data_IF_005865078914
#
_entry.id   IF_005865078914
#
_cell.length_a   1.000
_cell.length_b   1.000
_cell.length_c   1.000
_cell.angle_alpha   90.00
_cell.angle_beta   90.00
_cell.angle_gamma   90.00
#
_symmetry.space_group_name_H-M   'P 1'
#
loop_
_entity.id
_entity.type
_entity.pdbx_description
1 polymer ?
#
# COMPACT_ATOMS: atom_id res chain seq x y z
N UNK A 1 22.79 7.53 -20.59
CA UNK A 1 22.57 7.12 -19.08
C UNK A 1 21.27 7.24 -18.52
N UNK A 2 20.91 6.51 -17.49
CA UNK A 2 19.73 6.04 -17.37
C UNK A 2 19.23 7.07 -16.75
N UNK A 3 17.78 7.62 -17.35
CA UNK A 3 17.53 9.05 -16.68
C UNK A 3 16.64 8.68 -14.91
N UNK A 4 17.06 9.90 -14.20
CA UNK A 4 16.66 9.49 -12.98
C UNK A 4 15.07 10.05 -13.07
N UNK A 5 14.24 9.32 -12.05
CA UNK A 5 13.09 9.58 -11.74
C UNK A 5 12.69 10.75 -10.71
N UNK A 6 12.45 11.85 -11.05
CA UNK A 6 11.93 12.97 -10.05
C UNK A 6 10.55 12.69 -9.79
N UNK A 7 10.14 12.56 -8.34
CA UNK A 7 8.87 13.20 -7.46
C UNK A 7 8.34 14.41 -7.38
N UNK A 8 7.22 14.42 -8.49
CA UNK A 8 6.60 15.58 -7.85
C UNK A 8 5.97 16.51 -6.55
N UNK A 9 6.14 17.74 -6.16
CA UNK A 9 5.78 17.79 -4.95
C UNK A 9 4.32 17.88 -4.90
N UNK A 10 3.63 17.44 -5.76
CA UNK A 10 2.02 16.77 -5.64
C UNK A 10 2.11 15.37 -5.19
N UNK A 11 3.02 14.61 -5.22
CA UNK A 11 3.33 13.03 -5.07
C UNK A 11 3.37 13.58 -3.56
N UNK A 12 2.25 12.41 -2.83
CA UNK A 12 2.55 11.82 -1.73
C UNK A 12 2.36 10.74 -1.04
N UNK A 13 2.59 9.55 -1.87
CA UNK A 13 2.82 8.19 -1.81
C UNK A 13 3.43 7.81 -2.52
N UNK A 14 4.62 6.68 -2.57
CA UNK A 14 4.79 6.11 -3.71
C UNK A 14 4.65 4.34 -3.08
N UNK A 15 3.62 4.06 -3.89
CA UNK A 15 3.43 2.69 -3.30
C UNK A 15 4.16 1.46 -4.47
N UNK A 16 5.00 0.47 -3.91
CA UNK A 16 5.58 -0.82 -5.06
C UNK A 16 5.05 -1.79 -4.38
N UNK A 17 4.29 -2.36 -5.31
CA UNK A 17 3.74 -3.57 -5.40
C UNK A 17 4.60 -4.51 -5.67
N UNK A 18 5.35 -5.31 -4.57
CA UNK A 18 6.43 -6.37 -5.04
C UNK A 18 5.55 -7.35 -5.97
N UNK A 19 4.20 -8.03 -5.18
CA UNK A 19 3.78 -9.44 -5.81
C UNK A 19 2.52 -9.05 -5.23
N UNK A 20 1.85 -9.36 -6.31
CA UNK A 20 0.04 -9.56 -5.82
C UNK A 20 -0.27 -11.06 -4.91
N UNK A 21 0.74 -11.77 -4.74
CA UNK A 21 0.21 -13.40 -3.99
C UNK A 21 0.39 -12.29 -2.43
N UNK A 22 -0.40 -13.18 -1.86
CA UNK A 22 -0.84 -13.09 -0.64
C UNK A 22 -0.37 -14.77 0.52
N UNK A 23 -0.18 -14.91 1.40
CA UNK A 23 -0.55 -15.85 2.00
C UNK A 23 -2.05 -16.00 2.93
N UNK A 24 -2.61 -14.71 3.05
CA UNK A 24 -4.01 -14.50 3.99
C UNK A 24 -4.39 -14.09 2.48
N UNK A 25 -6.34 -14.56 2.88
CA UNK A 25 -7.08 -14.63 1.96
C UNK A 25 -8.52 -13.78 2.77
N UNK A 26 -8.03 -12.28 2.89
CA UNK A 26 -9.06 -11.26 3.61
C UNK A 26 -10.26 -10.87 3.38
N UNK A 27 -11.38 -11.24 3.96
CA UNK A 27 -12.68 -10.89 3.47
C UNK A 27 -12.91 -9.55 2.83
N UNK A 28 -12.29 -8.58 3.37
CA UNK A 28 -12.35 -7.17 3.30
C UNK A 28 -11.18 -6.70 2.37
N UNK A 29 -10.38 -7.79 1.75
CA UNK A 29 -9.30 -7.01 1.37
C UNK A 29 -9.34 -6.18 0.18
N UNK A 30 -8.98 -4.85 -0.34
CA UNK A 30 -9.27 -3.93 -1.56
C UNK A 30 -8.89 -4.45 -2.65
N UNK A 31 -7.37 -5.43 -2.74
CA UNK A 31 -7.51 -6.36 -3.90
C UNK A 31 -8.16 -7.70 -4.50
N UNK A 32 -9.38 -7.66 -3.54
CA UNK A 32 -10.49 -8.67 -3.48
C UNK A 32 -11.79 -8.20 -4.54
N UNK A 33 -11.87 -6.65 -4.24
CA UNK A 33 -13.12 -6.11 -4.17
C UNK A 33 -13.98 -5.90 -5.34
N UNK A 34 -12.99 -5.86 -6.78
CA UNK A 34 -13.11 -5.70 -7.62
C UNK A 34 -13.57 -7.20 -8.51
N UNK A 35 -14.54 -7.55 -8.74
CA UNK A 35 -14.68 -8.79 -9.52
C UNK A 35 -13.81 -9.75 -9.19
N UNK A 36 -14.14 -10.37 -8.01
CA UNK A 36 -13.42 -11.22 -7.46
C UNK A 36 -13.56 -13.07 -8.27
N UNK A 37 -14.27 -13.08 -9.49
CA UNK A 37 -14.10 -14.00 -9.99
C UNK A 37 -13.04 -13.90 -11.54
N UNK A 38 -12.58 -12.51 -11.46
CA UNK A 38 -11.07 -12.88 -12.47
C UNK A 38 -9.86 -12.17 -11.95
N UNK A 39 -9.95 -11.96 -10.64
CA UNK A 39 -8.57 -11.44 -9.85
C UNK A 39 -7.86 -12.54 -9.87
N UNK A 40 -7.03 -13.34 -10.88
CA UNK A 40 -6.27 -14.37 -10.89
C UNK A 40 -4.52 -13.64 -10.19
N UNK A 41 -4.66 -13.68 -8.81
CA UNK A 41 -3.80 -12.70 -7.73
C UNK A 41 -2.11 -13.05 -8.80
N UNK A 42 -2.10 -13.89 -9.94
CA UNK A 42 -0.93 -14.50 -10.36
C UNK A 42 -0.74 -14.31 -11.85
N UNK A 43 -1.47 -13.27 -12.24
CA UNK A 43 -1.44 -12.59 -13.77
C UNK A 43 0.01 -11.57 -13.82
N UNK A 44 0.16 -10.89 -12.70
CA UNK A 44 1.52 -10.08 -13.06
C UNK A 44 2.95 -10.96 -13.40
N UNK A 45 3.68 -10.67 -14.44
CA UNK A 45 5.16 -11.54 -14.53
C UNK A 45 5.68 -10.00 -13.60
N UNK A 46 6.53 -11.06 -12.56
CA UNK A 46 7.05 -10.19 -11.30
C UNK A 46 8.31 -9.83 -11.67
N UNK A 47 8.79 -8.71 -11.58
CA UNK A 47 10.32 -8.39 -11.72
C UNK A 47 11.23 -9.22 -10.40
N UNK A 48 12.17 -9.32 -10.71
CA UNK A 48 12.75 -10.24 -9.75
C UNK A 48 13.74 -9.14 -9.45
N UNK A 49 14.68 -9.50 -8.31
CA UNK A 49 15.52 -8.55 -7.28
C UNK A 49 16.45 -7.31 -7.55
N UNK A 50 17.00 -7.86 -9.05
CA UNK A 50 17.97 -7.04 -9.46
C UNK A 50 17.21 -6.20 -10.30
N UNK A 51 16.00 -5.99 -11.07
CA UNK A 51 15.47 -5.67 -11.55
C UNK A 51 14.69 -4.88 -10.89
N UNK A 52 14.17 -4.93 -9.60
CA UNK A 52 13.40 -4.14 -8.67
C UNK A 52 14.23 -2.67 -8.10
N UNK A 53 15.87 -3.37 -7.77
CA UNK A 53 16.70 -2.47 -7.17
C UNK A 53 17.18 -1.02 -8.01
N UNK A 54 17.40 -1.56 -9.44
CA UNK A 54 17.63 -0.82 -10.57
C UNK A 54 17.04 0.25 -10.75
N UNK A 55 15.70 -0.45 -10.89
CA UNK A 55 14.76 0.41 -10.59
C UNK A 55 14.21 1.67 -9.96
N UNK A 56 14.16 1.29 -8.89
CA UNK A 56 13.80 1.68 -7.54
C UNK A 56 15.20 2.99 -6.87
N UNK A 57 16.26 2.63 -7.38
CA UNK A 57 17.38 3.32 -7.20
C UNK A 57 17.72 4.42 -7.75
N UNK A 58 16.68 4.34 -9.34
CA UNK A 58 16.10 5.71 -9.94
C UNK A 58 15.81 6.66 -9.38
N UNK A 59 14.53 6.31 -8.82
CA UNK A 59 13.80 7.54 -7.53
C UNK A 59 14.38 8.39 -7.03
N UNK A 60 13.76 9.60 -7.31
CA UNK A 60 14.34 10.75 -6.38
C UNK A 60 13.50 11.01 -5.55
N UNK A 61 13.46 10.74 -4.01
CA UNK A 61 11.81 10.78 -3.26
C UNK A 61 12.53 11.89 -2.27
N UNK A 62 11.66 12.37 -1.34
CA UNK A 62 11.91 13.01 -0.32
C UNK A 62 11.57 12.39 1.17
N UNK A 63 12.24 12.66 2.17
CA UNK A 63 12.27 12.13 3.36
C UNK A 63 10.63 11.43 4.20
N UNK A 64 10.13 12.49 3.65
CA UNK A 64 8.53 12.62 4.30
C UNK A 64 7.81 11.58 3.37
N UNK A 65 8.26 10.95 2.17
CA UNK A 65 7.52 10.26 0.85
C UNK A 65 8.59 8.84 0.22
N UNK A 66 8.23 8.23 1.33
CA UNK A 66 9.16 6.89 1.73
C UNK A 66 8.59 6.28 0.60
N UNK A 67 9.64 5.33 0.08
CA UNK A 67 9.21 4.01 -1.01
C UNK A 67 8.27 3.10 -0.12
N UNK A 68 7.00 2.64 -0.34
CA UNK A 68 6.33 1.78 0.70
C UNK A 68 6.26 0.45 -0.17
N UNK A 69 6.82 -0.45 0.38
CA UNK A 69 6.87 -1.95 -0.52
C UNK A 69 5.95 -2.42 0.69
N UNK A 70 4.80 -3.02 -0.50
CA UNK A 70 3.66 -3.87 -0.34
C UNK A 70 3.10 -4.66 -1.58
N UNK A 71 2.19 -4.63 -1.42
CA UNK A 71 1.47 -5.77 -2.81
C UNK A 71 0.06 -6.76 -1.96
N UNK A 72 0.29 -8.07 -2.30
CA UNK A 72 -0.60 -9.21 -1.42
C UNK A 72 -0.02 -8.99 0.07
N UNK A 73 1.31 -9.74 -0.35
CA UNK A 73 2.10 -9.67 0.97
C UNK A 73 3.50 -9.99 0.33
N UNK A 74 4.43 -8.67 0.59
CA UNK A 74 5.84 -8.15 -0.18
C UNK A 74 6.54 -9.17 0.28
N UNK A 75 6.57 -9.88 1.66
CA UNK A 75 8.07 -11.35 1.90
C UNK A 75 7.42 -12.79 0.96
N UNK A 76 6.21 -12.52 0.50
CA UNK A 76 6.20 -13.28 -0.26
C UNK A 76 7.31 -13.68 -1.64
N UNK A 77 7.57 -12.37 -2.42
CA UNK A 77 8.48 -12.05 -3.11
C UNK A 77 9.90 -12.80 -3.03
N UNK A 78 10.69 -13.70 -3.40
CA UNK A 78 12.00 -14.33 -3.21
C UNK A 78 13.06 -13.71 -2.87
N UNK A 79 12.73 -12.33 -3.62
CA UNK A 79 14.44 -11.63 -2.99
C UNK A 79 13.82 -10.06 -2.26
N UNK A 80 12.95 -10.46 -1.41
CA UNK A 80 12.41 -9.31 -0.69
C UNK A 80 13.36 -8.47 0.40
N UNK A 81 14.14 -9.83 0.88
CA UNK A 81 15.59 -9.07 1.80
C UNK A 81 16.70 -8.26 1.10
N UNK A 82 16.53 -9.26 0.02
CA UNK A 82 17.91 -8.75 -1.52
C UNK A 82 17.34 -6.66 -1.80
N UNK A 83 15.97 -6.84 -2.18
CA UNK A 83 15.52 -5.84 -2.66
C UNK A 83 15.80 -4.00 -1.68
N UNK A 84 15.38 -4.75 0.07
CA UNK A 84 15.92 -3.70 1.13
C UNK A 84 17.24 -3.64 1.26
N UNK A 85 18.25 -4.50 1.01
CA UNK A 85 19.64 -4.29 1.29
C UNK A 85 20.14 -3.75 0.15
N UNK A 86 19.41 -3.66 -0.81
CA UNK A 86 20.25 -2.65 -1.83
C UNK A 86 19.94 -1.63 -2.76
N UNK A 87 18.73 -1.35 -2.25
CA UNK A 87 18.20 -0.07 -1.96
C UNK A 87 19.07 1.03 -2.04
N UNK A 88 19.50 2.03 -2.29
CA UNK A 88 20.22 3.33 -2.02
C UNK A 88 19.87 3.95 -0.88
N UNK A 89 20.78 4.18 0.35
CA UNK A 89 20.79 4.67 1.47
C UNK A 89 19.73 6.10 1.52
N UNK A 90 19.77 6.35 0.62
CA UNK A 90 18.98 7.81 0.62
C UNK A 90 17.62 7.72 0.44
N UNK A 91 17.32 6.33 0.04
CA UNK A 91 15.92 6.07 -0.15
C UNK A 91 15.05 5.76 0.77
N UNK A 92 14.32 6.37 1.80
CA UNK A 92 13.67 5.99 3.07
C UNK A 92 12.34 4.93 2.61
N UNK A 93 12.54 3.68 3.77
CA UNK A 93 11.52 2.49 3.14
C UNK A 93 10.46 2.57 3.98
N UNK A 94 9.10 2.48 4.07
CA UNK A 94 8.53 1.60 4.50
C UNK A 94 7.68 0.33 4.49
N UNK A 95 7.72 -0.68 5.10
CA UNK A 95 6.70 -1.62 4.55
C UNK A 95 5.31 -2.17 5.40
N UNK A 96 4.52 -2.56 4.51
CA UNK A 96 3.35 -3.08 4.52
C UNK A 96 2.75 -4.28 4.80
N UNK A 97 2.82 -4.84 6.03
CA UNK A 97 3.13 -6.60 6.48
C UNK A 97 1.81 -6.95 7.07
N UNK A 98 1.70 -8.23 6.93
CA UNK A 98 0.59 -8.95 7.86
C UNK A 98 1.72 -9.69 8.76
N UNK A 99 2.62 -9.62 8.18
CA UNK A 99 4.04 -10.56 9.43
C UNK A 99 3.80 -12.05 10.23
N UNK A 100 2.47 -12.56 9.13
CA UNK A 100 2.82 -13.66 8.76
C UNK A 100 4.01 -14.92 8.40
N UNK A 101 5.22 -14.58 8.43
CA UNK A 101 6.75 -14.68 8.25
C UNK A 101 7.03 -16.24 8.31
N UNK A 102 6.33 -16.75 9.88
CA UNK A 102 6.90 -18.46 10.41
C UNK A 102 8.31 -17.83 10.45
N UNK A 103 8.97 -18.78 9.39
CA UNK A 103 10.71 -18.92 10.00
C UNK A 103 11.50 -18.21 9.40
N UNK A 104 10.75 -17.09 8.32
CA UNK A 104 11.51 -16.25 7.44
C UNK A 104 11.41 -15.01 8.44
N UNK A 105 10.87 -14.61 9.50
CA UNK A 105 11.40 -13.68 10.58
C UNK A 105 12.13 -13.93 11.20
N UNK A 106 13.19 -14.83 11.34
CA UNK A 106 14.69 -14.96 11.97
C UNK A 106 15.43 -14.45 10.97
N UNK A 107 14.74 -15.61 9.29
CA UNK A 107 16.31 -14.91 8.22
C UNK A 107 16.22 -13.12 8.34
N UNK A 108 14.74 -12.49 8.09
CA UNK A 108 15.12 -10.76 8.14
C UNK A 108 15.75 -9.89 9.47
N UNK A 109 15.36 -10.70 10.21
CA UNK A 109 16.22 -9.77 11.90
C UNK A 109 17.92 -10.24 11.50
N UNK A 110 17.70 -11.40 11.29
CA UNK A 110 19.68 -11.59 10.68
C UNK A 110 20.45 -11.12 9.43
N UNK A 111 19.46 -10.61 8.37
CA UNK A 111 19.82 -9.73 7.00
C UNK A 111 19.09 -8.57 6.96
N UNK A 112 18.73 -7.78 7.76
CA UNK A 112 18.84 -6.54 7.06
C UNK A 112 18.56 -6.05 8.55
N UNK A 113 19.79 -4.74 8.57
CA UNK A 113 19.82 -3.91 9.66
C UNK A 113 18.69 -2.84 9.99
N UNK A 114 18.29 -2.86 11.23
CA UNK A 114 17.38 -1.77 11.51
C UNK A 114 17.15 -0.44 11.32
N UNK A 115 18.71 -0.08 10.67
CA UNK A 115 18.94 1.11 10.60
C UNK A 115 18.51 1.62 9.51
N UNK A 116 18.48 0.55 8.46
CA UNK A 116 17.89 0.41 7.05
C UNK A 116 16.48 1.33 7.00
N UNK A 117 15.61 0.67 7.80
CA UNK A 117 14.00 0.98 7.84
C UNK A 117 13.75 2.27 9.04
N UNK A 118 14.72 2.85 9.32
CA UNK A 118 14.89 4.14 9.95
C UNK A 118 14.61 5.47 9.84
N UNK A 119 13.83 6.07 10.42
CA UNK A 119 13.54 7.12 9.46
C UNK A 119 12.98 8.12 11.08
N UNK A 120 12.72 9.28 10.48
CA UNK A 120 12.15 10.39 11.26
C UNK A 120 10.75 10.42 11.25
N UNK A 121 10.13 10.03 11.72
CA UNK A 121 7.95 9.74 11.53
C UNK A 121 7.05 9.35 12.77
N UNK A 122 6.23 10.39 13.15
CA UNK A 122 5.26 10.01 13.97
C UNK A 122 4.67 8.42 13.64
N UNK A 123 5.48 7.52 12.94
CA UNK A 123 4.74 6.41 13.15
C UNK A 123 5.64 5.17 12.23
N UNK A 124 5.47 3.65 12.86
CA UNK A 124 6.77 2.97 12.62
C UNK A 124 6.63 2.68 11.09
N UNK A 125 7.88 2.02 10.92
CA UNK A 125 8.26 2.24 8.94
C UNK A 125 7.81 0.73 8.71
N UNK A 126 7.43 -0.10 9.53
CA UNK A 126 7.00 -1.49 9.59
C UNK A 126 5.44 -1.07 9.91
N UNK A 127 4.73 -1.34 9.25
CA UNK A 127 3.12 -1.70 9.53
C UNK A 127 2.62 -2.97 9.56
N UNK A 128 2.48 -3.57 10.57
CA UNK A 128 1.39 -4.51 10.36
C UNK A 128 0.47 -4.30 10.08
N UNK A 129 -0.57 -5.35 9.46
CA UNK A 129 -2.19 -5.06 9.50
C UNK A 129 -2.58 -6.37 10.07
N UNK A 130 -3.15 -6.25 11.41
CA UNK A 130 -4.16 -7.02 11.78
C UNK A 130 -5.27 -7.84 11.32
N UNK A 131 -5.48 -8.93 11.28
CA UNK A 131 -6.73 -9.45 10.59
C UNK A 131 -6.89 -10.94 11.55
N UNK A 132 -7.88 -10.26 12.54
CA UNK A 132 -8.10 -11.32 13.55
C UNK A 132 -9.01 -12.52 12.70
N UNK A 133 -9.51 -12.39 11.67
CA UNK A 133 -9.77 -13.72 11.01
C UNK A 133 -8.96 -14.75 10.52
N UNK A 134 -7.64 -14.22 10.48
CA UNK A 134 -6.51 -15.19 9.77
C UNK A 134 -5.54 -15.31 10.58
N UNK A 135 -5.38 -14.44 12.06
CA UNK A 135 -4.56 -14.38 12.67
C UNK A 135 -4.71 -14.63 14.68
N UNK A 136 -3.47 -15.31 14.74
CA UNK A 136 -3.32 -15.28 16.20
C UNK A 136 -2.53 -14.17 16.85
N UNK A 137 -3.07 -13.40 17.75
CA UNK A 137 -3.24 -12.24 18.21
C UNK A 137 -2.18 -12.39 19.03
N UNK A 138 -2.04 -13.40 20.02
CA UNK A 138 -0.43 -13.33 20.85
C UNK A 138 0.57 -13.96 19.75
N UNK A 139 0.51 -14.21 19.19
CA UNK A 139 2.00 -14.87 18.27
C UNK A 139 2.30 -13.70 17.71
N UNK A 140 0.97 -12.42 17.15
CA UNK A 140 1.57 -11.07 16.50
C UNK A 140 2.24 -10.64 17.53
N UNK A 141 1.55 -10.39 18.37
CA UNK A 141 2.14 -9.68 19.49
C UNK A 141 3.25 -10.12 19.92
N UNK A 142 3.97 -11.23 19.94
CA UNK A 142 5.54 -12.12 20.04
C UNK A 142 5.95 -11.86 19.13
N UNK A 143 5.72 -11.81 17.89
CA UNK A 143 6.68 -11.56 17.12
C UNK A 143 7.10 -9.93 16.54
N UNK A 144 5.99 -9.48 17.08
CA UNK A 144 6.08 -8.26 17.23
C UNK A 144 7.52 -7.40 17.81
N UNK A 145 7.40 -8.15 19.40
CA UNK A 145 7.94 -7.93 20.33
C UNK A 145 9.17 -8.08 19.91
N UNK A 146 9.50 -9.06 19.58
CA UNK A 146 10.93 -9.58 19.04
C UNK A 146 11.63 -9.19 18.07
N UNK A 147 10.92 -8.30 16.92
CA UNK A 147 10.86 -7.14 16.15
C UNK A 147 11.32 -5.45 16.53
N UNK A 148 10.83 -5.56 17.53
CA UNK A 148 11.17 -4.62 18.54
C UNK A 148 12.54 -4.66 19.50
N UNK A 149 12.98 -5.85 20.01
CA UNK A 149 13.96 -6.12 20.58
C UNK A 149 15.16 -6.23 19.79
N UNK A 150 14.91 -6.53 18.36
CA UNK A 150 16.08 -6.33 17.17
C UNK A 150 15.92 -5.11 16.92
N UNK A 151 15.22 -3.58 17.13
CA UNK A 151 15.99 -2.32 17.45
C UNK A 151 15.19 -1.92 16.17
N UNK A 152 13.70 -2.80 15.03
CA UNK A 152 13.10 -2.64 14.27
C UNK A 152 12.06 -1.34 14.68
N UNK A 153 11.34 -0.36 13.96
CA UNK A 153 10.62 0.45 14.40
C UNK A 153 8.72 0.17 13.61
N UNK A 154 8.30 -1.11 14.52
CA UNK A 154 7.36 -1.59 13.93
C UNK A 154 6.24 -1.30 15.44
N UNK A 155 4.80 -0.98 14.21
CA UNK A 155 3.49 -0.89 14.92
C UNK A 155 2.42 -2.02 14.37
N UNK A 156 1.00 -2.19 15.13
CA UNK A 156 0.51 -2.96 14.40
C UNK A 156 -0.75 -1.95 14.06
N UNK A 157 -1.70 -2.12 12.46
CA UNK A 157 -2.81 -1.71 11.91
C UNK A 157 -4.10 -2.08 12.27
N UNK A 158 -5.09 -1.95 12.71
CA UNK A 158 -6.23 -2.63 12.53
C UNK A 158 -7.13 -1.36 11.65
N UNK A 159 -8.18 -2.36 10.95
CA UNK A 159 -9.18 -1.61 9.68
C UNK A 159 -10.68 -2.00 10.53
N UNK A 160 -11.41 -0.97 10.67
CA UNK A 160 -12.66 -1.02 11.16
C UNK A 160 -13.28 -1.31 10.51
N UNK A 161 -13.25 -3.08 10.09
CA UNK A 161 -14.18 -3.68 9.49
C UNK A 161 -15.48 -4.09 10.34
N UNK A 162 -16.63 -3.75 9.93
CA UNK A 162 -17.65 -3.30 10.30
C UNK A 162 -18.66 -4.57 11.04
N UNK A 163 -17.71 -5.86 11.35
CA UNK A 163 -18.10 -6.77 11.94
C UNK A 163 -18.07 -6.64 13.41
N UNK A 164 -18.69 -7.22 14.10
CA UNK A 164 -19.26 -7.21 15.99
C UNK A 164 -17.76 -8.16 16.06
N UNK A 165 -17.78 -9.33 15.59
CA UNK A 165 -16.39 -10.07 16.32
C UNK A 165 -14.94 -9.44 15.61
N UNK A 166 -14.88 -8.88 14.58
CA UNK A 166 -13.62 -8.23 14.26
C UNK A 166 -13.27 -7.19 15.35
N UNK A 167 -14.48 -5.99 14.91
CA UNK A 167 -14.38 -5.22 16.13
C UNK A 167 -14.19 -5.48 17.69
N UNK A 168 -14.56 -6.38 18.18
CA UNK A 168 -14.20 -6.85 19.27
C UNK A 168 -13.11 -7.63 19.53
N UNK A 169 -12.27 -7.98 18.53
CA UNK A 169 -10.89 -8.25 18.07
C UNK A 169 -10.13 -7.11 18.63
N UNK A 170 -10.32 -6.09 17.68
CA UNK A 170 -9.50 -5.08 17.46
C UNK A 170 -9.66 -4.45 18.70
N UNK A 171 -10.73 -4.23 19.97
CA UNK A 171 -10.68 -3.86 20.86
C UNK A 171 -9.78 -4.32 21.78
N UNK A 172 -9.67 -6.26 21.87
CA UNK A 172 -8.78 -6.52 22.85
C UNK A 172 -7.26 -6.42 21.93
N UNK A 173 -7.03 -6.72 20.99
CA UNK A 173 -5.43 -6.56 20.32
C UNK A 173 -4.96 -4.80 20.90
N UNK A 174 -6.09 -3.71 21.10
CA UNK A 174 -5.55 -2.29 21.62
C UNK A 174 -5.36 -2.60 23.08
N UNK A 175 -6.18 -3.36 23.81
CA UNK A 175 -5.53 -3.29 25.17
C UNK A 175 -4.18 -4.04 25.00
N UNK A 176 -4.00 -6.03 24.41
CA UNK A 176 -3.09 -6.06 24.45
C UNK A 176 -1.78 -5.26 24.20
N UNK A 177 -1.87 -4.09 22.85
CA UNK A 177 -0.77 -3.30 22.54
C UNK A 177 -0.75 -2.47 23.74
N UNK A 178 -1.34 -1.71 24.17
CA UNK A 178 -1.18 -0.61 25.14
C UNK A 178 -0.47 -1.26 26.54
N UNK A 179 -0.45 -2.72 26.60
CA UNK A 179 0.34 -3.39 28.06
C UNK A 179 1.63 -3.62 27.48
N UNK A 180 1.76 -4.06 26.61
CA UNK A 180 3.43 -4.48 25.58
C UNK A 180 3.84 -3.17 25.17
N UNK A 181 3.25 -2.22 25.41
CA UNK A 181 3.75 -0.91 24.58
C UNK A 181 4.27 -1.09 23.27
N UNK A 182 3.01 -1.14 22.30
CA UNK A 182 3.17 -1.37 20.99
C UNK A 182 2.32 -0.29 20.50
N UNK A 183 2.72 0.57 19.64
CA UNK A 183 2.06 1.24 18.75
C UNK A 183 1.05 0.74 18.03
N UNK A 184 -0.28 1.12 18.40
CA UNK A 184 -1.65 0.57 17.69
C UNK A 184 -2.52 1.25 17.28
N UNK A 185 -2.67 1.45 15.34
CA UNK A 185 -3.76 2.21 15.06
C UNK A 185 -4.00 1.85 14.48
N UNK A 186 -5.97 2.24 14.43
CA UNK A 186 -6.79 1.71 13.65
C UNK A 186 -6.81 2.86 12.30
N UNK A 187 -7.62 2.11 11.16
CA UNK A 187 -7.30 3.10 9.71
C UNK A 187 -9.33 2.65 9.80
N UNK A 188 -10.24 3.64 8.99
CA UNK A 188 -10.91 3.54 8.85
C UNK A 188 -11.34 2.35 7.78
N UNK A 189 -12.24 1.50 7.67
CA UNK A 189 -12.82 0.67 6.64
C UNK A 189 -12.87 1.38 5.15
N UNK A 190 -12.84 0.96 4.35
CA UNK A 190 -13.67 1.57 2.60
C UNK A 190 -14.17 1.01 1.98
N UNK A 191 -15.36 0.95 1.29
CA UNK A 191 -16.27 -0.09 0.48
C UNK A 191 -17.18 -0.46 1.05
N UNK A 192 -17.61 -1.44 0.41
CA UNK A 192 -19.24 -2.40 1.05
C UNK A 192 -19.41 -3.38 2.13
N UNK A 193 -20.35 -3.14 2.95
CA UNK A 193 -20.43 -4.20 4.10
C UNK A 193 -22.10 -3.98 3.88
N UNK A 194 -22.75 -5.14 3.68
CA UNK A 194 -24.40 -5.74 3.85
C UNK A 194 -24.85 -4.90 2.87
N UNK A 195 -24.18 -4.07 2.10
CA UNK A 195 -24.99 -3.29 1.23
C UNK A 195 -25.19 -1.53 1.23
N UNK A 196 -24.48 -1.52 2.35
CA UNK A 196 -24.11 0.10 2.60
C UNK A 196 -22.47 0.17 2.42
N UNK A 197 -21.83 1.75 1.75
CA UNK A 197 -21.00 2.13 1.71
C UNK A 197 -19.97 2.91 2.16
N UNK A 198 -18.74 2.23 3.13
CA UNK A 198 -18.20 3.06 4.08
C UNK A 198 -17.03 3.65 3.42
N UNK A 199 -16.83 5.21 4.46
CA UNK A 199 -15.71 5.88 3.65
C UNK A 199 -16.53 7.02 3.37
N UNK A 200 -15.43 8.41 3.41
CA UNK A 200 -16.08 9.69 3.02
C UNK A 200 -15.67 9.66 1.34
N UNK A 201 -16.80 10.11 0.53
CA UNK A 201 -16.39 10.08 -0.76
C UNK A 201 -17.36 11.17 -1.15
N UNK A 202 -17.68 12.50 -0.29
CA UNK A 202 -17.95 13.64 -0.48
C UNK A 202 -17.25 14.98 -1.25
N UNK A 203 -16.35 14.30 -1.90
CA UNK A 203 -15.12 15.19 -2.90
C UNK A 203 -15.84 14.84 -4.23
N UNK A 204 -15.95 13.49 -4.27
CA UNK A 204 -16.40 12.95 -5.73
C UNK A 204 -17.09 12.08 -5.85
N UNK A 205 -18.74 12.12 -5.07
CA UNK A 205 -19.69 11.75 -4.87
C UNK A 205 -20.02 10.81 -6.35
N UNK A 206 -20.45 9.79 -6.19
CA UNK A 206 -21.21 8.66 -7.03
C UNK A 206 -19.69 7.90 -7.51
N UNK A 207 -18.39 8.37 -7.01
CA UNK A 207 -17.68 7.67 -7.84
C UNK A 207 -17.19 6.38 -7.74
N UNK A 208 -17.56 5.21 -6.78
CA UNK A 208 -17.90 3.98 -6.39
C UNK A 208 -18.78 3.87 -6.32
N UNK A 209 -19.88 4.28 -6.75
CA UNK A 209 -21.16 3.48 -6.56
C UNK A 209 -22.06 2.66 -7.94
N UNK A 210 -21.19 2.78 -8.73
CA UNK A 210 -21.95 2.82 -10.28
C UNK A 210 -21.96 1.47 -11.27
N UNK A 211 -23.32 1.28 -11.85
CA UNK A 211 -23.38 0.71 -13.11
C UNK A 211 -23.06 1.25 -14.37
N UNK A 212 -23.04 2.77 -14.42
CA UNK A 212 -22.50 3.73 -14.91
C UNK A 212 -21.00 4.22 -15.17
N UNK A 213 -20.25 4.19 -15.95
CA UNK A 213 -19.14 4.72 -16.00
C UNK A 213 -19.63 6.06 -16.86
N UNK A 214 -18.54 7.28 -16.36
CA UNK A 214 -18.26 9.03 -17.06
C UNK A 214 -17.31 8.84 -17.57
N UNK A 215 -17.29 10.19 -18.69
CA UNK A 215 -15.80 10.21 -18.88
C UNK A 215 -15.48 11.97 -18.08
N UNK A 216 -13.92 11.49 -17.68
CA UNK A 216 -13.79 12.73 -16.48
C UNK A 216 -11.89 13.28 -17.05
N UNK A 217 -11.43 13.84 -16.23
CA UNK A 217 -9.76 13.99 -16.53
C UNK A 217 -9.63 13.89 -15.48
N UNK A 218 -8.72 13.01 -14.97
CA UNK A 218 -7.67 12.51 -13.81
C UNK A 218 -6.25 12.15 -13.75
N UNK A 219 -5.68 13.09 -12.42
CA UNK A 219 -4.54 13.20 -12.17
C UNK A 219 -4.61 12.42 -10.70
N UNK A 220 -3.24 11.94 -10.36
CA UNK A 220 -2.76 11.06 -9.46
C UNK A 220 -1.84 12.02 -8.79
N UNK A 221 -1.98 11.98 -7.32
CA UNK A 221 -1.00 12.05 -6.34
C UNK A 221 -0.23 11.17 -5.82
N UNK A 222 -0.60 9.47 -6.57
CA UNK A 222 0.56 8.83 -5.86
C UNK A 222 1.11 8.24 -6.31
N UNK A 223 2.35 7.61 -6.74
CA UNK A 223 2.97 6.80 -8.04
C UNK A 223 2.77 4.86 -7.41
N UNK A 224 1.90 4.66 -8.34
CA UNK A 224 2.03 3.55 -7.75
C UNK A 224 2.44 2.52 -9.06
N UNK A 225 3.29 1.49 -8.67
CA UNK A 225 3.85 0.97 -9.10
C UNK A 225 3.49 -1.04 -9.43
N UNK A 226 3.28 -1.51 -10.11
CA UNK A 226 2.74 -2.77 -10.42
C UNK A 226 3.77 -3.64 -10.18
N UNK A 227 3.81 -5.37 -10.47
CA UNK A 227 4.72 -6.10 -9.83
C UNK A 227 5.74 -6.10 -11.04
N UNK A 228 5.35 -5.98 -12.39
CA UNK A 228 5.97 -6.31 -13.50
C UNK A 228 6.75 -4.92 -13.64
N UNK A 229 6.57 -3.57 -12.88
CA UNK A 229 7.34 -2.15 -13.15
C UNK A 229 6.34 -1.18 -13.86
N UNK A 230 5.22 -1.96 -14.23
CA UNK A 230 4.08 -0.91 -14.99
C UNK A 230 4.17 0.57 -13.52
N UNK A 231 3.73 1.38 -14.32
CA UNK A 231 3.10 2.76 -13.23
C UNK A 231 1.78 2.47 -14.05
N UNK A 232 0.90 2.64 -12.78
CA UNK A 232 -0.46 3.30 -12.87
C UNK A 232 -0.91 4.45 -12.51
N UNK A 233 -2.16 4.99 -12.75
CA UNK A 233 -2.97 6.44 -12.13
C UNK A 233 -3.36 6.13 -10.97
N UNK A 234 -3.96 4.64 -10.58
CA UNK A 234 -4.94 4.56 -9.27
C UNK A 234 -4.80 3.40 -9.03
N UNK A 235 -5.08 2.48 -7.76
CA UNK A 235 -4.86 1.01 -7.65
C UNK A 235 -6.23 0.70 -8.53
N UNK A 236 -7.63 0.92 -8.82
CA UNK A 236 -8.46 0.29 -10.06
C UNK A 236 -7.85 -0.31 -11.01
N UNK A 237 -6.77 0.45 -11.98
CA UNK A 237 -5.98 0.42 -13.10
C UNK A 237 -5.23 -0.67 -12.87
N UNK A 238 -4.28 -0.99 -11.52
CA UNK A 238 -3.15 -1.31 -11.17
C UNK A 238 -3.76 -3.04 -10.80
N UNK A 239 -4.68 -3.34 -10.33
CA UNK A 239 -6.09 -4.34 -10.03
C UNK A 239 -6.23 -4.88 -11.54
N UNK A 240 -6.40 -4.07 -12.29
CA UNK A 240 -7.79 -4.64 -13.65
C UNK A 240 -5.92 -4.74 -14.78
N UNK A 241 -5.29 -4.56 -14.14
CA UNK A 241 -3.44 -4.86 -15.35
C UNK A 241 -4.10 -3.84 -16.45
N UNK A 242 -5.24 -2.44 -16.22
CA UNK A 242 -5.20 -1.76 -17.40
C UNK A 242 -4.41 -0.38 -17.28
N UNK A 243 -4.52 0.10 -18.57
CA UNK A 243 -4.17 1.55 -18.76
C UNK A 243 -2.75 2.16 -18.09
N UNK A 244 -1.69 1.12 -18.11
CA UNK A 244 -0.19 1.95 -17.39
C UNK A 244 -0.03 3.16 -18.30
N UNK A 245 0.41 4.05 -17.57
CA UNK A 245 0.98 5.54 -17.43
C UNK A 245 2.46 5.02 -18.23
N UNK A 246 3.34 4.48 -17.44
CA UNK A 246 4.42 3.98 -18.37
C UNK A 246 5.01 2.71 -17.10
N UNK A 247 6.57 2.74 -17.70
CA UNK A 247 7.00 1.67 -16.99
C UNK A 247 8.43 2.00 -16.24
N UNK A 248 8.67 1.60 -14.95
CA UNK A 248 9.79 2.07 -14.14
C UNK A 248 11.03 1.88 -14.82
N UNK A 249 11.19 0.58 -15.70
CA UNK A 249 12.29 -0.30 -16.48
C UNK A 249 12.74 0.59 -17.73
N UNK A 250 11.43 1.61 -18.22
CA UNK A 250 12.04 2.41 -19.51
C UNK A 250 12.60 3.67 -19.24
N UNK A 251 14.18 3.22 -19.83
CA UNK A 251 15.10 4.29 -19.34
C UNK A 251 14.84 6.02 -19.52
N UNK A 252 13.80 6.56 -19.93
CA UNK A 252 12.99 7.45 -20.30
C UNK A 252 12.33 7.59 -19.66
N UNK A 253 11.94 6.91 -18.83
CA UNK A 253 10.93 7.03 -17.94
C UNK A 253 10.29 8.40 -16.91
N UNK A 254 9.58 9.20 -17.85
CA UNK A 254 9.50 10.40 -16.43
C UNK A 254 7.61 10.44 -15.95
N UNK A 255 8.04 10.59 -14.69
CA UNK A 255 6.63 11.36 -13.91
C UNK A 255 5.75 12.53 -14.52
N UNK A 256 4.63 12.31 -15.38
CA UNK A 256 4.07 13.45 -15.65
C UNK A 256 2.57 14.01 -14.52
N UNK A 257 2.84 15.16 -14.10
CA UNK A 257 1.81 15.69 -13.43
C UNK A 257 0.68 16.16 -14.06
N UNK A 258 0.24 15.67 -15.22
CA UNK A 258 -0.92 16.21 -15.86
C UNK A 258 -2.27 15.52 -16.03
N UNK A 259 -3.39 16.24 -15.82
CA UNK A 259 -4.57 15.53 -16.51
C UNK A 259 -4.53 14.71 -17.21
N UNK A 260 -4.96 12.90 -17.36
CA UNK A 260 -5.63 12.66 -18.85
C UNK A 260 -6.98 12.13 -18.60
N UNK A 261 -7.63 11.16 -19.41
CA UNK A 261 -8.91 11.42 -19.86
C UNK A 261 -8.80 10.15 -19.14
N UNK A 262 -9.97 9.59 -18.71
CA UNK A 262 -10.43 8.72 -17.87
C UNK A 262 -11.77 7.96 -17.95
N UNK A 263 -12.47 7.08 -18.62
CA UNK A 263 -13.68 7.07 -19.22
C UNK A 263 -13.94 6.02 -17.73
N UNK A 264 -13.69 6.37 -16.33
CA UNK A 264 -14.04 4.74 -15.53
C UNK A 264 -14.49 5.83 -14.26
N UNK A 265 -14.97 7.10 -14.15
CA UNK A 265 -15.83 7.69 -12.99
C UNK A 265 -17.13 6.74 -12.59
N UNK A 266 -16.89 6.68 -11.45
CA UNK A 266 -18.29 5.57 -11.09
C UNK A 266 -17.76 4.23 -10.58
N UNK A 267 -16.37 3.86 -10.97
CA UNK A 267 -15.77 3.07 -10.81
C UNK A 267 -14.37 2.70 -10.45
N UNK A 268 -14.64 4.10 -9.80
CA UNK A 268 -13.00 4.09 -8.94
C UNK A 268 -12.83 3.31 -7.53
N UNK A 269 -11.50 3.15 -7.96
CA UNK A 269 -10.90 2.42 -6.62
C UNK A 269 -11.34 3.07 -5.12
N UNK A 270 -12.14 2.56 -4.35
CA UNK A 270 -12.86 3.20 -2.86
C UNK A 270 -11.51 3.88 -2.12
N UNK A 271 -9.95 3.44 -2.09
CA UNK A 271 -8.98 3.78 -1.81
C UNK A 271 -8.53 5.41 -2.09
N UNK A 272 -8.51 5.34 -3.95
CA UNK A 272 -7.81 6.75 -4.02
C UNK A 272 -8.72 7.64 -4.21
N UNK A 273 -10.62 7.66 -4.12
CA UNK A 273 -11.60 8.95 -3.98
C UNK A 273 -11.80 9.15 -2.92
N UNK A 274 -11.09 8.27 -1.75
CA UNK A 274 -12.06 8.56 -0.35
C UNK A 274 -11.20 10.15 0.15
N UNK A 275 -11.58 10.83 0.65
CA UNK A 275 -11.35 12.19 1.10
C UNK A 275 -10.29 11.88 2.81
N UNK A 276 -9.12 11.96 2.89
CA UNK A 276 -8.04 11.37 3.53
C UNK A 276 -8.16 12.31 4.91
N UNK A 277 -7.99 11.90 5.87
CA UNK A 277 -8.06 12.40 7.29
C UNK A 277 -6.69 12.18 8.07
N UNK A 278 -5.82 11.44 7.84
CA UNK A 278 -4.55 11.50 8.47
C UNK A 278 -3.88 12.51 8.08
N UNK A 279 -2.19 12.77 9.11
CA UNK A 279 -1.51 14.14 8.87
C UNK A 279 -0.71 14.19 7.77
N UNK A 280 -0.77 12.51 7.43
CA UNK A 280 0.50 12.52 6.34
C UNK A 280 -0.06 12.68 5.12
N UNK A 281 -1.27 12.88 4.61
CA UNK A 281 -1.87 13.21 3.48
C UNK A 281 -2.72 14.27 3.79
N UNK A 282 -3.08 15.35 4.19
CA UNK A 282 -3.48 16.59 4.43
C UNK A 282 -4.36 16.12 4.21
N UNK A 283 -5.83 16.73 5.51
CA UNK A 283 -6.84 16.70 5.69
C UNK A 283 -7.34 17.50 4.24
N UNK A 284 -8.81 16.17 3.87
CA UNK A 284 -9.16 16.34 2.64
C UNK A 284 -8.78 16.21 1.51
N UNK A 285 -7.59 15.40 1.52
CA UNK A 285 -6.59 14.71 0.36
C UNK A 285 -7.36 13.55 -0.41
N UNK A 286 -7.22 13.45 -1.80
CA UNK A 286 -7.33 12.31 -2.28
C UNK A 286 -6.48 12.04 -2.84
N UNK A 287 -5.83 10.47 -3.25
CA UNK A 287 -5.29 9.91 -3.94
C UNK A 287 -5.12 10.67 -5.62
N UNK A 288 -5.92 10.71 -5.98
CA UNK A 288 -6.53 11.20 -7.32
C UNK A 288 -7.24 12.81 -7.31
N UNK A 289 -6.74 13.31 -8.37
CA UNK A 289 -7.62 14.52 -8.92
C UNK A 289 -8.76 14.86 -9.93
N UNK A 290 -9.66 15.14 -9.56
CA UNK A 290 -11.04 14.78 -11.00
C UNK A 290 -11.60 15.84 -11.32
N UNK A 291 -11.63 16.30 -12.25
CA UNK A 291 -12.39 17.19 -13.38
C UNK A 291 -13.15 16.53 -13.95
N UNK A 292 -14.87 17.35 -14.59
CA UNK A 292 -15.56 17.26 -15.37
C UNK A 292 -14.77 17.89 -17.03
N UNK A 293 -14.93 16.77 -17.93
CA UNK A 293 -14.67 17.05 -19.32
C UNK A 293 -15.70 18.21 -19.82
N UNK A 294 -15.40 19.54 -20.12
CA UNK A 294 -16.03 20.71 -20.51
C UNK A 294 -16.40 20.47 -21.86
#
# INVERSE_FOLDING_TARGET
MVKEIKISNNHKYIAVFLTMRCNLNCPYCLNNLENSKDFNRVKFKELDGKQWVEALNRIQSREEVPITLSGGEPFVHPDFIYIINNLKPELKIDILTNLQWGSFLDKFIQEVKPERLKRDSKYASIRVSYHPEQMNAQKLVKDVKKMQDAGFNIGIWGVLYPSSEHLSALNQMQFICKDENIDFRLKEFTGWYKGELYGNYSKYKNSVLQQESKKCLCKTSDLIIGPNGNVYRCHRDLYAEENPIGNILDPDFEIKDTFKECDKYGQCHPCDVKVKTNYKQELGHTSVEIKDIN
#
